data_IF_254408320982
#
_entry.id   IF_254408320982
#
_cell.length_a   1.000
_cell.length_b   1.000
_cell.length_c   1.000
_cell.angle_alpha   90.00
_cell.angle_beta   90.00
_cell.angle_gamma   90.00
#
_symmetry.space_group_name_H-M   'P 1'
#
loop_
_entity.id
_entity.type
_entity.pdbx_description
1 polymer ?
#
# COMPACT_ATOMS: atom_id res chain seq x y z
N UNK A 1 -18.06 5.88 -15.99
CA UNK A 1 -17.07 6.32 -15.51
C UNK A 1 -16.27 4.81 -14.92
N UNK A 2 -15.45 4.75 -14.14
CA UNK A 2 -14.57 3.17 -14.16
C UNK A 2 -14.61 3.65 -12.52
N UNK A 3 -14.71 2.28 -11.91
CA UNK A 3 -14.81 2.57 -10.11
C UNK A 3 -13.88 0.90 -9.69
N UNK A 4 -12.75 0.96 -9.13
CA UNK A 4 -12.25 0.11 -8.35
C UNK A 4 -12.50 -0.20 -6.71
N UNK A 5 -12.29 -0.90 -6.00
CA UNK A 5 -12.91 -1.37 -5.00
C UNK A 5 -12.14 -1.86 -3.92
N UNK A 6 -11.03 -1.94 -3.32
CA UNK A 6 -9.83 -3.10 -2.93
C UNK A 6 -10.61 -2.96 -1.50
N UNK A 7 -11.31 -3.78 -0.82
CA UNK A 7 -11.47 -4.19 0.92
C UNK A 7 -9.82 -5.41 0.96
N UNK A 8 -9.36 -4.33 2.31
CA UNK A 8 -7.80 -5.23 2.75
C UNK A 8 -7.85 -4.85 4.26
N UNK A 9 -7.84 -6.36 4.52
CA UNK A 9 -7.21 -6.86 5.93
C UNK A 9 -6.20 -6.09 7.09
N UNK A 10 -6.48 -5.54 7.81
CA UNK A 10 -5.16 -4.75 8.81
C UNK A 10 -5.40 -6.12 10.05
N UNK A 11 -3.83 -5.99 10.19
CA UNK A 11 -3.03 -5.73 9.41
C UNK A 11 -1.99 -6.13 8.27
N UNK A 12 -2.74 -7.51 8.30
CA UNK A 12 -1.68 -8.61 7.11
C UNK A 12 -1.59 -8.22 5.59
N UNK A 13 -2.56 -6.51 5.12
CA UNK A 13 -2.70 -6.13 4.12
C UNK A 13 -3.21 -7.38 3.06
N UNK A 14 -3.60 -8.15 3.41
CA UNK A 14 -4.62 -9.12 2.65
C UNK A 14 -5.73 -8.81 1.84
N UNK A 15 -5.95 -8.37 0.14
CA UNK A 15 -7.13 -8.21 -0.20
C UNK A 15 -8.09 -9.46 0.29
N UNK A 16 -9.21 -9.39 0.91
CA UNK A 16 -10.24 -9.83 0.92
C UNK A 16 -11.36 -9.54 -0.07
N UNK A 17 -11.34 -8.84 -0.64
CA UNK A 17 -12.59 -8.38 -1.61
C UNK A 17 -11.79 -7.57 -2.60
N UNK A 18 -12.52 -7.57 -4.19
CA UNK A 18 -11.88 -6.78 -5.36
C UNK A 18 -12.92 -6.79 -6.38
N UNK A 19 -13.81 -5.79 -6.07
CA UNK A 19 -14.77 -5.23 -7.39
C UNK A 19 -14.40 -4.30 -7.94
N UNK A 20 -14.90 -4.31 -9.42
CA UNK A 20 -14.52 -3.27 -10.11
C UNK A 20 -15.94 -3.45 -11.25
N UNK A 21 -16.70 -1.72 -11.58
CA UNK A 21 -17.97 -1.43 -11.85
C UNK A 21 -17.24 -0.59 -12.95
N UNK A 22 -17.77 -0.81 -14.26
CA UNK A 22 -17.71 0.28 -15.47
C UNK A 22 -19.36 0.99 -15.73
N UNK A 23 -19.40 2.06 -15.45
CA UNK A 23 -20.50 2.76 -15.83
C UNK A 23 -20.72 2.93 -17.33
N UNK A 24 -19.51 3.14 -17.50
CA UNK A 24 -19.60 4.27 -19.03
C UNK A 24 -18.51 3.24 -19.91
N UNK A 25 -18.47 2.51 -20.89
CA UNK A 25 -17.27 2.40 -21.46
C UNK A 25 -17.73 2.25 -22.75
N UNK A 26 -17.00 2.57 -23.67
CA UNK A 26 -17.02 2.38 -25.55
C UNK A 26 -17.40 1.00 -25.94
N UNK A 27 -17.43 0.05 -25.60
CA UNK A 27 -17.50 -1.03 -25.92
C UNK A 27 -18.30 -2.17 -25.16
N UNK A 28 -19.40 -2.74 -25.61
CA UNK A 28 -20.51 -3.57 -24.81
C UNK A 28 -19.77 -4.94 -24.24
N UNK A 29 -18.64 -5.04 -25.06
CA UNK A 29 -17.35 -6.13 -24.12
C UNK A 29 -16.97 -6.23 -23.04
N UNK A 30 -16.45 -4.64 -22.87
CA UNK A 30 -15.76 -4.11 -21.58
C UNK A 30 -16.44 -4.96 -20.41
N UNK A 31 -17.50 -4.86 -20.31
CA UNK A 31 -17.88 -5.45 -18.78
C UNK A 31 -17.20 -6.98 -18.61
N UNK A 32 -17.05 -7.39 -19.67
CA UNK A 32 -16.85 -8.79 -19.33
C UNK A 32 -15.80 -9.55 -18.48
N UNK A 33 -15.11 -8.75 -18.11
CA UNK A 33 -13.95 -8.61 -17.84
C UNK A 33 -13.80 -8.85 -16.34
N UNK A 34 -15.11 -7.44 -15.82
CA UNK A 34 -15.11 -7.16 -14.40
C UNK A 34 -14.47 -8.31 -13.40
N UNK A 35 -14.88 -9.48 -13.54
CA UNK A 35 -14.93 -10.70 -12.94
C UNK A 35 -13.74 -11.42 -12.26
N UNK A 36 -12.77 -11.08 -13.15
CA UNK A 36 -11.68 -11.49 -13.55
C UNK A 36 -10.27 -10.41 -12.22
N UNK A 37 -11.13 -9.63 -12.14
CA UNK A 37 -10.07 -8.53 -11.18
C UNK A 37 -10.39 -9.31 -9.42
N UNK A 38 -11.17 -10.08 -9.47
CA UNK A 38 -11.42 -11.07 -8.12
C UNK A 38 -10.01 -12.13 -8.19
N UNK A 39 -9.27 -12.29 -8.74
CA UNK A 39 -8.01 -12.85 -8.81
C UNK A 39 -7.10 -12.06 -7.94
N UNK A 40 -7.45 -10.61 -7.64
CA UNK A 40 -6.65 -10.11 -6.61
C UNK A 40 -7.06 -10.39 -4.96
N UNK A 41 -7.71 -11.76 -5.09
CA UNK A 41 -8.24 -12.02 -3.56
C UNK A 41 -7.09 -12.82 -3.11
N UNK A 42 -6.74 -13.01 -1.89
CA UNK A 42 -5.82 -13.51 -1.18
C UNK A 42 -4.36 -12.90 -1.73
N UNK A 43 -3.69 -12.05 -2.99
CA UNK A 43 -3.43 -11.34 -2.52
C UNK A 43 -2.70 -10.14 -1.75
N UNK A 44 -1.41 -10.01 -1.54
CA UNK A 44 -0.89 -8.91 -0.09
C UNK A 44 -1.24 -7.65 -1.67
N UNK A 45 -1.39 -6.34 -0.76
CA UNK A 45 -1.31 -5.00 -1.55
C UNK A 45 -0.14 -4.41 -1.18
N UNK A 46 0.67 -5.18 -0.56
CA UNK A 46 2.19 -4.40 -0.01
C UNK A 46 3.16 -4.81 -1.30
N UNK A 47 4.50 -4.96 -0.65
CA UNK A 47 5.61 -5.20 -1.81
C UNK A 47 4.90 -6.12 -2.44
N UNK A 48 4.96 -6.13 -4.21
CA UNK A 48 4.96 -7.09 -5.29
C UNK A 48 4.03 -6.90 -5.42
N UNK A 49 2.79 -6.37 -5.11
CA UNK A 49 1.87 -5.86 -5.96
C UNK A 49 1.64 -5.56 -7.11
N UNK A 50 2.46 -4.17 -7.36
CA UNK A 50 2.54 -3.93 -9.10
C UNK A 50 2.44 -4.73 -9.76
N UNK A 51 3.64 -6.02 -9.41
CA UNK A 51 4.04 -6.86 -10.29
C UNK A 51 3.22 -7.98 -10.66
N UNK A 52 2.71 -8.15 -9.83
CA UNK A 52 1.43 -8.86 -9.70
C UNK A 52 0.65 -8.85 -10.53
N UNK A 53 -0.13 -7.48 -10.49
CA UNK A 53 -1.07 -6.94 -11.13
C UNK A 53 -0.61 -6.60 -13.03
N UNK A 54 0.74 -6.20 -13.25
CA UNK A 54 0.76 -6.63 -14.13
C UNK A 54 0.92 -7.82 -14.74
N UNK A 55 1.40 -9.08 -14.22
CA UNK A 55 1.26 -10.59 -14.46
C UNK A 55 0.44 -10.77 -14.99
N UNK A 56 -0.91 -10.63 -14.03
CA UNK A 56 -2.21 -11.03 -13.95
C UNK A 56 -2.94 -9.86 -15.37
N UNK A 57 -3.02 -8.85 -14.54
CA UNK A 57 -3.78 -8.00 -15.72
C UNK A 57 -2.94 -7.18 -16.24
N UNK A 58 -1.90 -7.52 -17.26
CA UNK A 58 -1.32 -6.99 -18.44
C UNK A 58 -1.62 -7.17 -19.57
N UNK A 59 -1.65 -6.12 -20.83
CA UNK A 59 -1.67 -6.07 -22.04
C UNK A 59 -3.13 -6.66 -22.30
N UNK A 60 -3.77 -7.26 -23.16
CA UNK A 60 -4.92 -8.38 -23.46
C UNK A 60 -5.52 -8.68 -22.23
N UNK A 61 -4.71 -8.78 -21.03
CA UNK A 61 -5.52 -9.90 -19.90
C UNK A 61 -5.97 -8.62 -18.82
N UNK A 62 -6.27 -7.34 -19.00
CA UNK A 62 -6.82 -6.54 -18.65
C UNK A 62 -7.35 -5.42 -19.22
N UNK A 63 -8.16 -4.26 -18.50
CA UNK A 63 -8.70 -3.02 -19.40
C UNK A 63 -7.14 -2.34 -18.65
N UNK A 64 -6.55 -1.90 -19.53
CA UNK A 64 -5.60 -0.73 -19.27
C UNK A 64 -5.79 0.35 -18.54
N UNK A 65 -7.06 0.92 -18.35
CA UNK A 65 -7.39 1.82 -17.18
C UNK A 65 -7.42 1.05 -16.00
N UNK A 66 -8.26 0.74 -16.22
CA UNK A 66 -8.26 -0.66 -14.19
C UNK A 66 -6.68 -1.29 -13.66
N UNK A 67 -5.98 -1.62 -14.92
CA UNK A 67 -4.71 -1.89 -14.19
C UNK A 67 -3.79 -0.62 -14.30
N UNK A 68 -4.24 0.86 -14.64
CA UNK A 68 -3.61 1.92 -14.11
C UNK A 68 -3.86 2.03 -12.94
N UNK A 69 -5.18 1.90 -12.44
CA UNK A 69 -5.99 2.76 -11.52
C UNK A 69 -5.75 1.53 -10.59
N UNK A 70 -5.32 0.24 -10.31
CA UNK A 70 -4.89 -0.51 -9.08
C UNK A 70 -3.09 -0.49 -9.04
N UNK A 71 -2.51 -0.12 -10.22
CA UNK A 71 -0.83 0.58 -9.53
C UNK A 71 -1.03 1.37 -9.43
N UNK A 72 -1.77 2.54 -9.04
CA UNK A 72 -1.75 3.71 -8.31
C UNK A 72 -2.93 3.71 -6.54
N UNK A 73 -3.17 2.53 -6.83
CA UNK A 73 -3.96 2.31 -5.50
C UNK A 73 -2.58 1.77 -4.11
N UNK A 74 -1.91 1.07 -4.88
CA UNK A 74 -0.68 0.46 -4.15
C UNK A 74 0.12 0.98 -3.23
N UNK A 75 0.28 2.29 -3.54
CA UNK A 75 1.08 2.96 -2.89
C UNK A 75 0.55 4.13 -1.65
N UNK A 76 -1.18 4.30 -1.97
CA UNK A 76 -1.93 5.11 -1.02
C UNK A 76 -2.33 4.16 0.07
N UNK A 77 -2.15 2.30 -0.26
CA UNK A 77 -3.14 1.78 0.70
C UNK A 77 -1.55 1.93 1.88
N UNK A 78 -0.52 1.42 1.53
CA UNK A 78 0.44 1.68 2.41
C UNK A 78 0.36 2.54 3.18
N UNK A 79 0.41 3.90 2.65
CA UNK A 79 0.53 5.55 2.98
C UNK A 79 -0.98 5.66 4.16
N UNK A 80 -1.53 4.93 4.09
CA UNK A 80 -2.93 4.73 4.82
C UNK A 80 -2.94 3.86 5.98
N UNK A 81 -2.16 2.72 5.73
CA UNK A 81 -1.88 1.85 6.82
C UNK A 81 -0.71 2.13 8.19
N UNK A 82 0.25 3.45 7.24
CA UNK A 82 1.26 3.57 8.24
C UNK A 82 0.35 5.26 9.22
N UNK A 83 -0.23 5.85 8.58
CA UNK A 83 -1.31 6.59 8.91
C UNK A 83 -1.92 5.89 10.41
N UNK A 84 -2.47 4.70 9.71
CA UNK A 84 -3.41 4.27 11.45
C UNK A 84 -2.59 3.67 12.26
N UNK A 85 -1.39 3.13 12.09
CA UNK A 85 -0.17 2.54 12.97
C UNK A 85 -0.24 3.60 13.62
N UNK A 86 0.42 4.75 13.35
CA UNK A 86 0.94 5.88 14.31
C UNK A 86 -0.31 6.61 14.97
N UNK A 87 -1.99 6.19 14.55
CA UNK A 87 -2.69 6.84 15.37
C UNK A 87 -3.00 5.64 16.68
N UNK A 88 -2.33 4.73 16.60
CA UNK A 88 -2.04 3.79 17.69
C UNK A 88 -1.24 3.80 18.48
N UNK A 89 -0.36 4.79 18.22
CA UNK A 89 1.12 4.70 19.19
C UNK A 89 0.65 6.15 19.92
N UNK A 90 0.84 5.89 21.47
CA UNK A 90 0.69 6.77 22.45
C UNK A 90 1.92 7.71 22.48
N UNK A 91 3.12 7.40 21.93
CA UNK A 91 4.17 8.23 21.99
C UNK A 91 4.46 9.16 20.62
N UNK A 92 3.57 9.35 19.64
CA UNK A 92 3.83 9.92 18.72
C UNK A 92 4.65 9.54 17.46
N UNK A 93 5.25 7.98 17.97
CA UNK A 93 6.16 7.52 17.12
C UNK A 93 5.83 6.87 15.92
N UNK A 94 5.99 6.31 14.74
CA UNK A 94 5.86 5.41 13.95
C UNK A 94 6.34 3.81 14.22
N UNK A 95 7.81 3.89 15.31
CA UNK A 95 8.54 2.60 15.86
C UNK A 95 8.62 3.34 17.42
N UNK A 96 8.40 2.38 17.87
CA UNK A 96 9.14 2.44 19.66
C UNK A 96 10.39 2.88 19.14
N UNK A 97 10.90 3.34 20.23
CA UNK A 97 12.59 3.27 20.47
C UNK A 97 13.24 2.63 21.33
N UNK A 98 11.99 1.54 22.05
CA UNK A 98 12.51 0.17 22.69
C UNK A 98 12.53 -1.05 21.55
N UNK A 99 12.11 -0.96 20.61
CA UNK A 99 12.21 -2.27 19.72
C UNK A 99 13.47 -2.67 19.37
N UNK A 100 13.99 -4.09 19.78
CA UNK A 100 15.30 -4.79 19.49
C UNK A 100 15.24 -4.92 17.74
N UNK A 101 16.66 -4.93 17.76
CA UNK A 101 17.27 -5.08 16.18
C UNK A 101 16.48 -5.95 15.67
N UNK A 102 15.80 -7.13 15.89
CA UNK A 102 15.07 -7.91 15.33
C UNK A 102 13.62 -7.32 14.91
N UNK A 103 12.68 -6.37 16.09
CA UNK A 103 11.44 -5.78 15.61
C UNK A 103 11.82 -4.64 14.80
N UNK A 104 12.55 -4.03 14.47
CA UNK A 104 12.80 -3.00 14.11
C UNK A 104 13.22 -3.27 12.32
N UNK A 105 13.83 -4.27 12.18
CA UNK A 105 13.73 -4.87 10.82
C UNK A 105 12.47 -5.58 10.20
N UNK A 106 11.40 -6.13 10.51
CA UNK A 106 10.60 -6.62 10.91
C UNK A 106 9.22 -5.64 10.94
N UNK A 107 9.56 -4.27 11.40
CA UNK A 107 8.96 -3.49 10.95
C UNK A 107 8.91 -3.01 9.76
N UNK A 108 10.23 -2.63 9.14
CA UNK A 108 10.62 -2.48 7.57
C UNK A 108 10.34 -2.80 7.10
N UNK A 109 10.54 -4.37 7.36
CA UNK A 109 9.92 -4.92 5.95
C UNK A 109 9.07 -4.98 5.38
N UNK A 110 8.04 -4.49 5.79
CA UNK A 110 6.65 -4.43 4.93
C UNK A 110 7.10 -3.39 3.66
N UNK A 111 8.01 -2.09 4.24
CA UNK A 111 8.25 -0.59 2.96
C UNK A 111 9.23 -1.21 2.22
N UNK A 112 10.11 -1.93 2.74
CA UNK A 112 11.42 -2.03 2.00
C UNK A 112 12.00 -1.96 0.45
N UNK A 113 11.99 -1.44 -0.23
CA UNK A 113 12.30 -1.23 -1.66
C UNK A 113 10.65 -1.14 -1.91
N UNK A 114 9.97 0.49 -1.55
CA UNK A 114 8.78 0.49 -1.88
C UNK A 114 8.99 2.16 -2.40
N UNK A 115 9.97 2.83 -2.00
CA UNK A 115 10.17 3.68 -2.88
C UNK A 115 11.31 4.23 -2.53
N UNK A 116 11.99 5.19 -3.03
CA UNK A 116 13.55 5.72 -3.20
C UNK A 116 14.07 6.13 -1.67
N UNK A 117 13.43 6.63 -0.87
CA UNK A 117 13.60 6.53 0.71
C UNK A 117 13.51 5.00 1.48
N UNK A 118 12.63 4.42 1.19
CA UNK A 118 12.67 3.29 1.94
C UNK A 118 13.58 2.05 0.88
N UNK A 119 14.66 2.81 -0.14
CA UNK A 119 15.56 1.56 -0.38
C UNK A 119 16.13 0.85 0.68
N UNK A 120 16.26 -0.12 0.22
CA UNK A 120 17.50 -1.23 1.52
C UNK A 120 18.83 -0.85 1.28
N UNK A 121 19.10 0.00 0.45
CA UNK A 121 20.44 0.19 1.07
C UNK A 121 20.20 1.65 1.02
N UNK A 122 19.64 2.37 1.55
CA UNK A 122 19.43 3.83 1.65
C UNK A 122 20.06 3.84 3.22
N UNK A 123 19.51 5.89 2.86
CA UNK A 123 19.86 5.87 4.43
C UNK A 123 18.59 5.67 5.63
N UNK A 124 17.76 5.92 5.11
CA UNK A 124 16.51 5.91 5.70
C UNK A 124 16.43 4.60 6.82
N UNK A 125 16.45 3.72 5.99
CA UNK A 125 16.58 2.27 6.23
C UNK A 125 18.05 1.84 7.02
N UNK A 126 19.05 2.03 6.74
CA UNK A 126 20.05 2.22 8.24
C UNK A 126 19.74 2.98 9.08
N UNK A 127 19.23 4.15 9.29
CA UNK A 127 18.88 4.89 10.53
C UNK A 127 17.73 3.59 11.53
N UNK A 128 16.86 3.46 10.50
CA UNK A 128 16.07 2.29 11.06
C UNK A 128 16.89 1.37 11.76
N UNK A 129 17.96 0.64 11.39
CA UNK A 129 18.46 -0.19 11.36
C UNK A 129 19.20 -0.24 12.85
N UNK A 130 19.87 0.77 12.71
CA UNK A 130 20.83 1.69 13.78
C UNK A 130 20.26 1.89 15.13
N UNK A 131 19.19 1.79 14.82
CA UNK A 131 18.21 2.64 16.08
C UNK A 131 17.94 3.76 16.42
N UNK A 132 17.89 4.44 15.44
CA UNK A 132 17.43 5.72 15.14
C UNK A 132 16.40 6.43 15.16
N UNK A 133 16.26 7.62 15.80
CA UNK A 133 14.43 7.78 15.44
C UNK A 133 13.89 8.08 14.42
N UNK A 134 13.04 7.30 14.06
CA UNK A 134 12.50 7.72 12.86
C UNK A 134 11.28 8.68 13.01
N UNK A 135 11.52 9.83 12.13
CA UNK A 135 10.67 11.37 12.41
C UNK A 135 9.00 10.63 11.92
N UNK A 136 8.35 11.28 12.08
CA UNK A 136 6.70 10.88 11.38
C UNK A 136 6.58 11.87 10.57
N UNK A 137 5.91 11.55 9.50
CA UNK A 137 5.70 11.96 7.72
C UNK A 137 5.27 13.87 8.56
N UNK A 138 5.71 13.98 7.53
CA UNK A 138 5.57 15.49 7.49
C UNK A 138 3.98 15.94 7.70
N UNK A 139 3.23 15.24 6.44
CA UNK A 139 1.98 15.66 6.51
C UNK A 139 1.01 15.30 8.04
N UNK A 140 1.50 13.99 8.24
CA UNK A 140 1.15 13.55 9.68
C UNK A 140 1.30 14.49 10.85
N UNK A 141 2.65 15.21 10.61
CA UNK A 141 3.16 15.78 12.14
C UNK A 141 2.33 17.07 11.96
N UNK A 142 1.89 17.90 10.20
CA UNK A 142 1.20 19.14 10.28
C UNK A 142 -0.34 18.86 10.26
N UNK A 143 -0.81 17.13 10.01
CA UNK A 143 -2.08 17.65 10.62
C UNK A 143 -2.42 17.15 12.25
N UNK A 144 -1.60 16.55 12.87
CA UNK A 144 -1.56 16.68 14.46
C UNK A 144 -1.31 17.82 15.34
N UNK A 145 -0.62 18.73 14.34
CA UNK A 145 -0.32 20.19 14.79
C UNK A 145 -1.65 20.95 14.67
N UNK A 146 -2.85 20.60 13.69
CA UNK A 146 -3.26 21.76 13.32
C UNK A 146 -4.87 21.09 14.23
N UNK A 147 -4.50 19.74 14.91
CA UNK A 147 -5.77 18.82 15.52
C UNK A 147 -5.44 19.24 17.07
N UNK A 148 -4.75 20.05 17.67
CA UNK A 148 -4.27 20.18 19.08
C UNK A 148 -4.32 21.75 19.21
#
# INVERSE_FOLDING_TARGET
HMQVELRVRFPSMEIVGADVLFETHPHVSCPRITDHYGELVGLSIARGFNNKVRELFGGPRGCTHTTALLMAMGPVAIQSIWSMQASQSESGRMVPGELTPEQREAAARSSLNSCHVWDENGEHVRAIRDGEPVEMPIPMRQRLAELS
#
